data_IF_529172796462
#
_entry.id   IF_529172796462
#
_cell.length_a   1.000
_cell.length_b   1.000
_cell.length_c   1.000
_cell.angle_alpha   90.00
_cell.angle_beta   90.00
_cell.angle_gamma   90.00
#
_symmetry.space_group_name_H-M   'P 1'
#
loop_
_entity.id
_entity.type
_entity.pdbx_description
1 polymer ?
#
# COMPACT_ATOMS: atom_id res chain seq x y z
N UNK A 1 14.24 -21.74 11.76
CA UNK A 1 13.05 -20.71 11.53
C UNK A 1 11.99 -21.06 10.53
N UNK A 2 11.04 -21.51 11.28
CA UNK A 2 8.97 -21.99 10.75
C UNK A 2 9.21 -20.73 9.56
N UNK A 3 9.30 -21.06 8.24
CA UNK A 3 8.85 -20.29 7.38
C UNK A 3 7.45 -20.51 6.60
N UNK A 4 7.08 -19.24 7.77
CA UNK A 4 5.07 -18.76 7.55
C UNK A 4 5.05 -18.98 6.04
N UNK A 5 4.10 -19.73 5.20
CA UNK A 5 3.90 -20.14 4.13
C UNK A 5 2.49 -18.30 4.41
N UNK A 6 3.30 -17.37 3.84
CA UNK A 6 2.44 -16.39 3.37
C UNK A 6 1.26 -16.50 2.48
N UNK A 7 0.42 -16.49 2.69
CA UNK A 7 -1.35 -16.44 2.06
C UNK A 7 -1.59 -15.37 0.99
N UNK A 8 -1.44 -15.21 -0.42
CA UNK A 8 -1.81 -13.81 -1.26
C UNK A 8 -3.43 -14.47 -1.99
N UNK A 9 -3.95 -13.36 -1.98
CA UNK A 9 -4.86 -12.81 -3.01
C UNK A 9 -3.93 -12.78 -4.44
N UNK A 10 -4.98 -13.59 -5.51
CA UNK A 10 -3.93 -13.49 -6.28
C UNK A 10 -5.33 -12.73 -7.54
N UNK A 11 -4.81 -11.56 -8.07
CA UNK A 11 -5.42 -11.21 -9.26
C UNK A 11 -4.74 -11.57 -10.58
N UNK A 12 -5.40 -12.26 -11.86
CA UNK A 12 -5.25 -11.80 -13.20
C UNK A 12 -5.76 -11.37 -14.01
N UNK A 13 -4.88 -9.82 -14.79
CA UNK A 13 -5.26 -9.13 -15.78
C UNK A 13 -4.72 -9.44 -16.80
N UNK A 14 -4.88 -9.86 -18.12
CA UNK A 14 -4.36 -9.38 -19.17
C UNK A 14 -4.61 -7.94 -19.78
N UNK A 15 -3.36 -7.60 -20.58
CA UNK A 15 -3.10 -6.23 -20.74
C UNK A 15 -2.62 -5.93 -22.12
N UNK A 16 -2.75 -4.88 -23.00
CA UNK A 16 -1.44 -5.12 -24.27
C UNK A 16 -0.84 -4.13 -23.97
N UNK A 17 0.27 -4.19 -24.19
CA UNK A 17 1.85 -3.63 -23.82
C UNK A 17 2.51 -3.42 -25.34
N UNK A 18 2.35 -2.19 -25.81
CA UNK A 18 3.77 -2.42 -27.43
C UNK A 18 2.76 -3.36 -28.37
N UNK A 19 1.57 -3.60 -28.70
CA UNK A 19 1.14 -4.07 -29.21
C UNK A 19 0.86 -5.86 -29.42
N UNK A 20 1.95 -6.12 -28.02
CA UNK A 20 1.49 -7.56 -27.06
C UNK A 20 1.01 -7.80 -26.37
N UNK A 21 0.01 -8.99 -26.36
CA UNK A 21 -1.08 -9.33 -24.84
C UNK A 21 -0.24 -9.99 -23.69
N UNK A 22 -0.20 -9.26 -22.66
CA UNK A 22 0.80 -9.92 -21.74
C UNK A 22 -0.31 -10.04 -20.47
N UNK A 23 0.01 -11.39 -19.92
CA UNK A 23 -0.89 -11.52 -18.77
C UNK A 23 0.46 -11.11 -17.26
N UNK A 24 -0.67 -10.13 -16.56
CA UNK A 24 -0.10 -9.55 -15.40
C UNK A 24 -0.97 -10.34 -14.12
N UNK A 25 -0.02 -10.92 -13.09
CA UNK A 25 -0.12 -11.57 -11.99
C UNK A 25 0.08 -10.62 -10.94
N UNK A 26 -1.48 -10.06 -9.92
CA UNK A 26 -0.71 -8.67 -8.91
C UNK A 26 -0.99 -9.81 -7.74
N UNK A 27 -0.13 -10.25 -6.88
CA UNK A 27 0.02 -10.70 -5.72
C UNK A 27 -0.35 -9.86 -4.56
N UNK A 28 -1.16 -9.58 -3.53
CA UNK A 28 -1.50 -9.10 -2.73
C UNK A 28 -1.63 -9.90 -1.18
N UNK A 29 -0.31 -9.64 -0.36
CA UNK A 29 -0.62 -10.66 0.94
C UNK A 29 -1.67 -10.67 2.08
N UNK A 30 -1.87 -11.55 2.09
CA UNK A 30 -3.11 -11.46 3.12
C UNK A 30 -2.08 -11.45 4.30
N UNK A 31 -2.60 -10.24 5.43
CA UNK A 31 -1.84 -9.69 6.47
C UNK A 31 -2.79 -10.47 7.85
N UNK A 32 -2.24 -10.80 8.69
CA UNK A 32 -2.90 -10.97 9.34
C UNK A 32 -3.49 -9.69 10.48
N UNK A 33 -4.38 -9.61 11.05
CA UNK A 33 -5.23 -8.35 11.63
C UNK A 33 -4.23 -7.28 12.54
N UNK A 34 -3.69 -7.77 13.44
CA UNK A 34 -2.85 -6.80 14.18
C UNK A 34 -1.41 -6.16 13.18
N UNK A 35 -0.80 -7.27 12.29
CA UNK A 35 0.06 -6.95 11.07
C UNK A 35 -0.41 -5.34 10.39
N UNK A 36 -1.57 -5.57 9.59
CA UNK A 36 -2.51 -4.65 8.97
C UNK A 36 -2.56 -3.42 9.75
N UNK A 37 -3.32 -3.76 10.53
CA UNK A 37 -3.77 -2.38 11.63
C UNK A 37 -2.47 -1.89 12.22
N UNK A 38 -1.10 -2.52 12.48
CA UNK A 38 -0.03 -1.57 12.54
C UNK A 38 0.15 -0.52 10.88
N UNK A 39 0.15 -1.34 9.78
CA UNK A 39 0.55 -0.63 8.74
C UNK A 39 -0.25 0.88 8.06
N UNK A 40 -1.65 0.26 8.74
CA UNK A 40 -2.15 1.23 8.57
C UNK A 40 -2.32 2.35 9.54
N UNK A 41 -2.06 2.12 10.61
CA UNK A 41 -1.32 3.22 11.83
C UNK A 41 -0.46 4.04 11.50
N UNK A 42 0.59 3.48 10.44
CA UNK A 42 1.88 3.94 9.92
C UNK A 42 1.46 4.84 8.98
N UNK A 43 0.88 4.36 8.27
CA UNK A 43 0.84 5.19 7.21
C UNK A 43 -0.32 6.47 7.28
N UNK A 44 -1.35 6.41 8.19
CA UNK A 44 -2.13 7.50 8.54
C UNK A 44 -1.25 8.52 9.73
N UNK A 45 -0.25 8.05 10.48
CA UNK A 45 0.46 9.03 10.71
C UNK A 45 1.14 9.81 9.99
N UNK A 46 1.80 8.85 8.79
CA UNK A 46 2.45 9.43 8.13
C UNK A 46 1.77 10.67 7.18
N UNK A 47 0.47 10.50 6.68
CA UNK A 47 -0.54 11.40 6.19
C UNK A 47 -0.72 12.14 6.70
N UNK A 48 -1.19 12.21 7.78
CA UNK A 48 -1.31 13.39 9.20
C UNK A 48 0.37 14.37 8.83
N UNK A 49 0.96 13.64 9.01
CA UNK A 49 2.60 14.38 8.85
C UNK A 49 2.39 15.24 8.13
N UNK A 50 2.38 15.06 6.80
CA UNK A 50 2.59 15.47 5.86
C UNK A 50 0.75 16.68 5.61
N UNK A 51 -0.03 16.29 5.81
CA UNK A 51 -1.34 17.19 5.43
C UNK A 51 -1.13 18.48 6.29
N UNK A 52 -0.67 18.04 7.69
CA UNK A 52 -0.25 19.26 9.04
C UNK A 52 0.35 20.02 8.40
N UNK A 53 1.24 20.15 7.81
CA UNK A 53 2.58 20.85 7.18
C UNK A 53 1.54 22.05 6.38
N UNK A 54 0.86 21.50 5.82
CA UNK A 54 0.05 22.26 4.85
C UNK A 54 -1.52 22.98 4.95
N UNK A 55 -1.82 22.46 6.45
CA UNK A 55 -3.12 22.89 7.01
C UNK A 55 -3.34 24.38 6.64
N UNK A 56 -4.37 25.13 6.40
CA UNK A 56 -3.78 26.67 6.73
C UNK A 56 -3.90 27.25 7.92
N UNK A 57 -3.21 28.55 8.42
CA UNK A 57 -2.79 28.68 9.55
C UNK A 57 -1.87 28.01 10.25
N UNK A 58 -1.00 27.44 9.19
CA UNK A 58 0.85 26.35 9.96
C UNK A 58 1.23 26.84 8.50
N UNK A 59 0.77 26.90 7.48
CA UNK A 59 1.47 27.22 6.66
C UNK A 59 2.25 28.70 6.40
N UNK A 60 2.07 29.33 7.28
CA UNK A 60 2.58 31.13 7.77
C UNK A 60 3.31 30.73 8.97
N UNK A 61 4.90 30.03 8.88
CA UNK A 61 6.02 30.33 9.86
C UNK A 61 6.84 30.01 9.17
N UNK A 62 7.43 31.46 7.93
CA UNK A 62 8.69 31.25 7.62
C UNK A 62 9.27 32.73 7.56
#
# INVERSE_FOLDING_TARGET
MAQTRTSYHKEVKTASFQGRTITVENLTPILAPKVRDKRKREIETGLYSVFRKYAPGRAEMR
#
